data_IF_341256682335
#
_entry.id   IF_341256682335
#
_cell.length_a   1.000
_cell.length_b   1.000
_cell.length_c   1.000
_cell.angle_alpha   90.00
_cell.angle_beta   90.00
_cell.angle_gamma   90.00
#
_symmetry.space_group_name_H-M   'P 1'
#
loop_
_entity.id
_entity.type
_entity.pdbx_description
1 polymer ?
#
# COMPACT_ATOMS: atom_id res chain seq x y z
N UNK A 1 18.64 16.91 10.33
CA UNK A 1 18.27 15.66 9.44
C UNK A 1 16.93 15.42 8.61
N UNK A 2 17.73 15.37 7.94
CA UNK A 2 16.88 16.16 5.92
C UNK A 2 16.05 15.24 5.95
N UNK A 3 14.68 15.15 5.47
CA UNK A 3 13.51 14.47 5.03
C UNK A 3 13.98 14.32 3.51
N UNK A 4 14.07 12.63 2.82
CA UNK A 4 13.88 12.60 1.21
C UNK A 4 12.42 12.74 0.65
N UNK A 5 11.88 14.05 0.70
CA UNK A 5 10.54 13.79 0.58
C UNK A 5 10.38 13.57 -1.14
N UNK A 6 11.53 13.20 -1.77
CA UNK A 6 11.24 12.88 -3.49
C UNK A 6 11.22 10.90 -3.05
N UNK A 7 11.62 10.37 -2.26
CA UNK A 7 11.63 9.05 -1.38
C UNK A 7 9.69 9.10 -0.96
N UNK A 8 9.47 10.28 0.04
CA UNK A 8 8.52 9.85 0.55
C UNK A 8 7.26 9.97 -0.46
N UNK A 9 7.60 11.27 -1.27
CA UNK A 9 6.56 10.84 -3.02
C UNK A 9 6.03 9.97 -3.38
N UNK A 10 7.55 8.89 -4.08
CA UNK A 10 7.31 7.61 -4.49
C UNK A 10 6.27 6.82 -3.51
N UNK A 11 7.02 6.74 -2.40
CA UNK A 11 6.24 5.71 -1.37
C UNK A 11 5.02 5.70 -1.32
N UNK A 12 4.46 7.48 -1.42
CA UNK A 12 3.03 7.52 -1.03
C UNK A 12 2.05 7.39 -2.48
N UNK A 13 2.58 7.27 -3.41
CA UNK A 13 2.31 7.33 -4.76
C UNK A 13 1.94 6.27 -5.27
N UNK A 14 2.48 4.59 -4.43
CA UNK A 14 2.26 3.44 -4.67
C UNK A 14 1.01 2.94 -4.19
N UNK A 15 -0.06 2.23 -5.08
CA UNK A 15 -0.51 1.40 -4.84
C UNK A 15 -0.92 0.51 -4.03
N UNK A 16 -1.23 1.12 -2.94
CA UNK A 16 -1.32 -0.74 -1.93
C UNK A 16 -2.39 -0.57 -0.63
N UNK A 17 -3.46 -0.87 -1.02
CA UNK A 17 -4.73 -0.85 -0.56
C UNK A 17 -4.84 -2.59 0.35
N UNK A 18 -4.96 -2.39 1.57
CA UNK A 18 -5.37 -3.66 2.54
C UNK A 18 -5.46 -5.12 1.22
N UNK A 19 -4.36 -6.11 1.60
CA UNK A 19 -4.41 -7.01 0.78
C UNK A 19 -3.63 -7.21 -0.47
N UNK A 20 -3.59 -5.65 -1.20
CA UNK A 20 -2.56 -5.53 -2.31
C UNK A 20 -0.98 -4.90 -2.12
N UNK A 21 -0.64 -5.28 -0.89
CA UNK A 21 0.52 -3.84 -0.39
C UNK A 21 2.22 -4.51 -1.11
N UNK A 22 1.87 -5.70 -2.19
CA UNK A 22 3.41 -6.23 -2.52
C UNK A 22 4.41 -5.50 -3.35
N UNK A 23 3.32 -4.33 -3.75
CA UNK A 23 4.55 -3.53 -4.61
C UNK A 23 5.12 -2.27 -3.81
N UNK A 24 3.92 -1.88 -2.12
CA UNK A 24 4.65 -1.49 -1.44
C UNK A 24 5.87 -1.93 -0.70
N UNK A 25 5.63 -3.02 -0.51
CA UNK A 25 6.77 -4.36 0.01
C UNK A 25 8.19 -4.41 -0.84
N UNK A 26 7.60 -4.46 -1.56
CA UNK A 26 8.75 -4.47 -2.50
C UNK A 26 9.60 -3.08 -3.25
N UNK A 27 9.17 -2.20 -3.15
CA UNK A 27 9.54 -0.67 -3.03
C UNK A 27 10.38 -0.57 -1.68
N UNK A 28 9.54 -1.13 -0.24
CA UNK A 28 10.55 -0.99 0.71
C UNK A 28 11.66 -1.53 1.13
N UNK A 29 11.38 -2.63 0.27
CA UNK A 29 12.49 -3.89 0.55
C UNK A 29 13.93 -3.34 -0.22
N UNK A 30 13.95 -2.43 -1.50
CA UNK A 30 14.63 -1.95 -1.86
C UNK A 30 15.81 -0.97 -1.54
N UNK A 31 14.81 -0.30 -0.80
CA UNK A 31 15.79 0.94 0.42
C UNK A 31 16.40 0.17 0.98
N UNK A 32 15.86 -0.52 1.92
CA UNK A 32 16.03 -0.93 3.01
C UNK A 32 17.41 -2.05 2.89
N UNK A 33 17.73 -3.17 1.54
CA UNK A 33 18.51 -3.89 1.46
C UNK A 33 19.98 -3.39 1.86
N UNK A 34 20.62 -2.48 1.65
CA UNK A 34 21.89 -1.65 1.91
C UNK A 34 22.08 -1.79 3.41
N UNK A 35 20.72 -1.87 4.23
CA UNK A 35 20.86 -1.38 6.02
C UNK A 35 20.60 -2.31 6.87
N UNK A 36 19.88 -3.65 6.23
CA UNK A 36 19.50 -4.94 7.19
C UNK A 36 20.33 -5.88 6.67
N UNK A 37 20.63 -7.12 7.47
CA UNK A 37 21.41 -8.33 7.55
C UNK A 37 20.41 -9.27 6.88
N UNK A 38 19.43 -9.15 7.54
CA UNK A 38 18.37 -10.49 7.00
C UNK A 38 16.50 -9.76 6.08
N UNK A 39 16.32 -10.15 5.21
CA UNK A 39 14.70 -9.28 4.73
C UNK A 39 14.38 -10.66 4.00
N UNK A 40 13.12 -11.08 5.01
CA UNK A 40 12.22 -12.05 4.62
C UNK A 40 10.78 -11.58 4.47
N UNK A 41 10.05 -12.08 3.52
CA UNK A 41 8.82 -11.99 3.72
C UNK A 41 8.04 -12.94 3.57
N UNK A 42 6.91 -13.00 4.43
CA UNK A 42 5.71 -14.54 4.97
C UNK A 42 4.57 -14.74 4.09
N UNK A 43 3.84 -15.46 4.09
CA UNK A 43 2.64 -15.79 3.33
C UNK A 43 1.56 -14.60 3.23
N UNK A 44 1.49 -14.20 4.07
CA UNK A 44 0.44 -12.69 4.49
C UNK A 44 1.41 -11.54 3.61
N UNK A 45 2.23 -11.37 3.11
CA UNK A 45 2.99 -10.65 2.69
C UNK A 45 3.32 -9.54 3.87
N UNK A 46 3.96 -9.33 4.96
CA UNK A 46 4.82 -9.17 6.29
C UNK A 46 6.00 -8.77 5.73
N UNK A 47 6.62 -7.80 5.59
CA UNK A 47 7.90 -7.50 5.48
C UNK A 47 8.57 -7.38 6.49
N UNK A 48 9.18 -8.62 6.89
CA UNK A 48 10.21 -8.89 8.58
C UNK A 48 11.76 -8.48 7.55
N UNK A 49 12.09 -7.06 8.55
CA UNK A 49 13.95 -6.27 8.10
C UNK A 49 14.12 -6.81 9.44
N UNK A 50 15.53 -7.34 9.28
CA UNK A 50 16.34 -7.66 10.71
C UNK A 50 17.85 -7.11 10.48
N UNK A 51 18.09 -6.12 11.77
CA UNK A 51 19.92 -5.98 11.92
C UNK A 51 20.12 -6.95 12.92
N UNK A 52 21.31 -7.13 12.66
CA UNK A 52 21.85 -8.42 13.89
C UNK A 52 22.94 -7.13 15.25
N UNK A 53 22.35 -7.60 16.21
CA UNK A 53 22.92 -6.09 17.38
C UNK A 53 23.08 -7.22 18.39
N UNK A 54 23.83 -6.79 19.66
CA UNK A 54 24.33 -7.72 20.49
C UNK A 54 23.37 -6.98 21.74
N UNK A 55 22.69 -6.24 21.77
CA UNK A 55 21.81 -5.31 22.72
C UNK A 55 20.78 -6.53 22.71
N UNK A 56 19.89 -5.45 23.66
CA UNK A 56 18.50 -6.02 23.72
C UNK A 56 17.30 -6.21 22.18
N UNK A 57 16.39 -6.80 21.89
CA UNK A 57 15.45 -6.85 20.98
C UNK A 57 14.78 -5.97 20.80
N UNK A 58 14.93 -5.45 20.08
CA UNK A 58 13.43 -4.17 19.66
C UNK A 58 13.16 -4.32 17.96
N UNK A 59 11.52 -4.48 18.31
CA UNK A 59 10.48 -4.59 17.29
C UNK A 59 9.71 -3.28 16.73
N UNK A 60 10.28 -2.63 15.67
CA UNK A 60 8.92 -1.42 15.03
C UNK A 60 8.46 -2.00 14.46
N UNK A 61 7.30 -1.64 14.84
CA UNK A 61 6.23 -2.41 13.61
C UNK A 61 5.51 -1.50 12.75
N UNK A 62 4.93 -1.01 11.68
CA UNK A 62 4.62 -0.11 10.87
C UNK A 62 3.49 -1.10 9.76
N UNK A 63 2.30 -0.80 9.61
CA UNK A 63 1.34 -1.55 8.57
C UNK A 63 1.79 -0.31 6.90
N UNK A 64 1.89 -1.43 6.13
CA UNK A 64 2.34 -0.68 4.80
C UNK A 64 0.43 -0.11 3.72
N UNK A 65 -0.55 -1.10 4.49
CA UNK A 65 -1.48 -1.19 3.74
C UNK A 65 -1.95 0.57 3.98
N UNK A 66 -3.02 1.23 2.74
CA UNK A 66 -3.55 1.95 2.69
C UNK A 66 -5.03 1.72 3.02
N UNK A 67 -6.33 2.93 3.27
CA UNK A 67 -7.47 2.94 3.14
C UNK A 67 -7.68 3.08 1.83
N UNK A 68 -8.67 2.54 1.46
CA UNK A 68 -9.24 2.12 0.07
C UNK A 68 -10.80 1.78 0.14
N UNK A 69 -11.14 1.47 -1.48
CA UNK A 69 -12.33 0.87 -1.97
C UNK A 69 -12.19 -0.35 -2.68
N UNK A 70 -13.19 -1.34 -2.12
CA UNK A 70 -13.04 -2.52 -3.24
C UNK A 70 -14.59 -2.66 -3.69
N UNK A 71 -14.44 -3.23 -5.30
CA UNK A 71 -15.34 -3.07 -6.35
C UNK A 71 -16.28 -4.20 -6.00
N UNK A 72 -17.35 -4.48 -5.36
CA UNK A 72 -18.32 -5.34 -5.25
C UNK A 72 -18.75 -5.64 -6.50
N UNK A 73 -19.39 -5.02 -7.14
CA UNK A 73 -20.52 -5.20 -8.51
C UNK A 73 -20.23 -4.14 -9.62
N UNK A 74 -20.42 -4.23 -10.68
CA UNK A 74 -20.55 -3.90 -12.06
C UNK A 74 -22.22 -3.85 -12.30
N UNK A 75 -22.49 -2.32 -12.33
CA UNK A 75 -24.07 -2.57 -13.13
C UNK A 75 -24.29 -2.30 -14.25
N UNK A 76 -25.65 -2.75 -14.91
CA UNK A 76 -25.79 -2.80 -15.83
C UNK A 76 -26.00 -1.63 -16.91
N UNK A 77 -25.64 -0.43 -16.48
CA UNK A 77 -25.14 1.10 -16.90
C UNK A 77 -23.57 1.10 -16.51
N UNK A 78 -22.89 0.41 -15.98
CA UNK A 78 -21.29 0.64 -15.93
C UNK A 78 -20.89 0.98 -14.84
N UNK A 79 -21.87 1.19 -13.78
CA UNK A 79 -21.16 2.15 -12.89
C UNK A 79 -20.97 1.03 -11.67
N UNK A 80 -19.58 1.54 -10.88
CA UNK A 80 -18.90 0.24 -10.09
C UNK A 80 -19.79 0.65 -8.70
N UNK A 81 -19.94 -0.15 -8.21
CA UNK A 81 -20.50 -0.41 -6.73
C UNK A 81 -19.30 -0.85 -6.12
N UNK A 82 -18.96 -0.26 -4.75
CA UNK A 82 -18.39 -0.49 -3.79
C UNK A 82 -18.23 0.02 -2.34
N UNK A 83 -17.04 -0.90 -1.89
CA UNK A 83 -17.03 -1.75 -0.10
C UNK A 83 -16.26 -0.77 0.81
N UNK A 84 -16.72 0.38 1.52
CA UNK A 84 -15.22 0.70 2.27
C UNK A 84 -13.90 -0.42 2.68
N UNK A 85 -13.00 -0.48 2.24
CA UNK A 85 -11.40 -0.70 2.76
C UNK A 85 -10.94 -0.47 3.71
N UNK A 86 -11.01 -0.25 4.84
CA UNK A 86 -10.39 0.20 6.30
C UNK A 86 -11.70 1.38 6.51
N UNK A 87 -10.84 2.23 7.27
CA UNK A 87 -11.63 3.32 8.07
C UNK A 87 -12.00 5.03 6.73
N UNK A 88 -12.98 4.05 6.23
CA UNK A 88 -13.41 5.41 4.69
C UNK A 88 -14.18 6.01 5.59
N UNK A 89 -14.42 7.43 5.44
CA UNK A 89 -16.04 8.23 5.76
C UNK A 89 -16.52 8.51 4.16
N UNK A 90 -17.50 8.10 4.23
CA UNK A 90 -18.26 8.50 3.53
C UNK A 90 -18.41 9.91 2.53
N UNK A 91 -18.52 10.95 3.43
CA UNK A 91 -18.81 12.58 2.87
C UNK A 91 -17.15 12.59 2.13
N UNK A 92 -16.42 12.05 2.41
CA UNK A 92 -14.85 12.45 1.55
C UNK A 92 -15.06 11.78 0.59
N UNK A 93 -15.62 11.08 -0.05
CA UNK A 93 -15.66 10.44 -1.31
C UNK A 93 -16.23 10.90 -3.09
N UNK A 94 -17.62 12.08 -2.45
CA UNK A 94 -18.08 13.13 -2.99
C UNK A 94 -17.14 13.54 -4.09
N UNK A 95 -17.14 13.20 -5.44
CA UNK A 95 -16.36 14.21 -6.33
C UNK A 95 -14.84 13.84 -6.21
N UNK A 96 -14.18 12.66 -5.88
CA UNK A 96 -13.07 12.07 -5.70
C UNK A 96 -12.28 11.33 -6.61
N UNK A 97 -11.43 11.55 -7.50
CA UNK A 97 -10.65 11.03 -8.46
C UNK A 97 -10.07 9.54 -7.49
N UNK A 98 -10.37 8.48 -8.19
CA UNK A 98 -9.81 6.80 -7.74
C UNK A 98 -8.58 6.46 -8.54
N UNK A 99 -7.90 5.89 -8.36
CA UNK A 99 -7.25 4.85 -9.49
C UNK A 99 -8.03 3.93 -8.63
N UNK A 100 -8.20 2.89 -9.80
CA UNK A 100 -8.72 1.37 -10.03
C UNK A 100 -7.59 -0.32 -10.10
N UNK A 101 -7.55 -0.58 -9.17
CA UNK A 101 -6.71 -1.80 -10.15
C UNK A 101 -7.59 -3.44 -10.62
N UNK A 102 -7.50 -4.04 -11.27
CA UNK A 102 -8.25 -4.88 -11.72
C UNK A 102 -7.50 -6.47 -11.36
N UNK A 103 -7.45 -7.39 -10.49
CA UNK A 103 -6.10 -8.32 -10.46
C UNK A 103 -4.84 -7.63 -10.06
N UNK A 104 -3.90 -7.83 -10.15
CA UNK A 104 -2.17 -7.11 -9.70
C UNK A 104 -1.86 -5.94 -10.62
N UNK A 105 -2.98 -5.83 -11.76
CA UNK A 105 -2.55 -4.72 -12.15
C UNK A 105 -3.00 -3.79 -12.29
N UNK A 106 -2.85 -2.40 -12.17
CA UNK A 106 -3.35 -0.86 -12.06
C UNK A 106 -3.81 -0.36 -13.54
N UNK A 107 -4.91 -0.01 -13.06
CA UNK A 107 -5.25 0.94 -14.35
C UNK A 107 -5.97 2.41 -14.06
N UNK A 108 -5.43 3.48 -14.46
CA UNK A 108 -6.04 4.74 -14.00
C UNK A 108 -6.95 5.18 -14.76
N UNK A 109 -8.32 5.64 -14.88
CA UNK A 109 -9.01 6.19 -15.70
C UNK A 109 -10.70 5.56 -15.00
N UNK A 110 -11.33 6.85 -14.88
CA UNK A 110 -12.84 7.32 -15.14
C UNK A 110 -12.20 8.60 -16.37
N UNK A 111 -12.45 7.07 -17.46
CA UNK A 111 -12.58 8.60 -18.89
C UNK A 111 -14.21 9.37 -18.75
N UNK A 112 -14.32 10.32 -18.44
CA UNK A 112 -15.36 11.13 -18.75
C UNK A 112 -15.60 10.72 -20.10
#
# INVERSE_FOLDING_TARGET
MDLDYAMLGQLTQIFGPSGSEERVAEFISTQLRSYCDELKSDTLGNLMVRRHGTGKRIMVAVHMDEIGLMITHIDKDGFLRFTPLGGVRIPNLVDKESSLAVGRSERSGLKN
#
